data_IF_771990407200
#
_entry.id   IF_771990407200
#
_cell.length_a   1.000
_cell.length_b   1.000
_cell.length_c   1.000
_cell.angle_alpha   90.00
_cell.angle_beta   90.00
_cell.angle_gamma   90.00
#
_symmetry.space_group_name_H-M   'P 1'
#
loop_
_entity.id
_entity.type
_entity.pdbx_description
1 polymer ?
#
# COMPACT_ATOMS: atom_id res chain seq x y z
N UNK A 1 -15.76 8.01 -33.94
CA UNK A 1 -14.59 6.75 -33.71
C UNK A 1 -13.41 8.03 -34.05
N UNK A 2 -12.34 7.94 -33.58
CA UNK A 2 -11.07 8.60 -33.61
C UNK A 2 -10.11 6.93 -33.74
N UNK A 3 -9.82 6.68 -35.34
CA UNK A 3 -9.00 6.28 -35.40
C UNK A 3 -7.54 6.45 -35.19
N UNK A 4 -6.49 5.56 -34.76
CA UNK A 4 -5.17 5.89 -34.14
C UNK A 4 -4.59 4.91 -35.44
N UNK A 5 -3.66 5.19 -36.05
CA UNK A 5 -2.31 4.39 -36.68
C UNK A 5 -1.32 3.66 -35.17
N UNK A 6 -1.37 2.82 -34.63
CA UNK A 6 -0.56 2.13 -33.71
C UNK A 6 0.96 1.96 -34.17
N UNK A 7 1.64 2.45 -33.65
CA UNK A 7 3.10 2.38 -33.47
C UNK A 7 3.74 1.08 -32.15
N UNK A 8 2.52 0.21 -31.96
CA UNK A 8 2.72 -0.90 -31.25
C UNK A 8 2.07 -0.50 -29.61
N UNK A 9 1.91 -1.37 -29.05
CA UNK A 9 1.71 -1.71 -27.44
C UNK A 9 1.58 -0.96 -26.51
N UNK A 10 2.76 0.30 -26.57
CA UNK A 10 3.49 1.34 -25.67
C UNK A 10 2.81 2.68 -25.89
N UNK A 11 2.35 2.69 -27.79
CA UNK A 11 1.95 3.75 -27.87
C UNK A 11 0.34 3.19 -27.81
N UNK A 12 -0.15 2.26 -28.15
CA UNK A 12 -1.37 1.93 -27.41
C UNK A 12 -2.18 2.68 -26.04
N UNK A 13 -1.68 2.11 -25.23
CA UNK A 13 -1.36 2.18 -23.67
C UNK A 13 -1.13 3.89 -23.12
N UNK A 14 -0.86 4.75 -24.49
CA UNK A 14 0.11 6.16 -23.88
C UNK A 14 -1.66 6.79 -24.36
N UNK A 15 -1.73 6.48 -25.33
CA UNK A 15 -3.14 7.26 -26.01
C UNK A 15 -4.19 6.43 -25.57
N UNK A 16 -4.41 5.35 -24.73
CA UNK A 16 -5.49 4.95 -23.57
C UNK A 16 -5.73 5.47 -22.39
N UNK A 17 -4.29 6.02 -21.57
CA UNK A 17 -4.09 6.80 -20.96
C UNK A 17 -4.28 8.14 -21.32
N UNK A 18 -4.07 9.14 -22.24
CA UNK A 18 -4.51 10.57 -22.55
C UNK A 18 -6.00 10.55 -22.73
N UNK A 19 -6.32 9.87 -23.21
CA UNK A 19 -8.09 9.73 -23.91
C UNK A 19 -8.90 9.31 -22.66
N UNK A 20 -8.62 8.74 -21.63
CA UNK A 20 -9.22 8.31 -20.72
C UNK A 20 -8.89 9.62 -19.39
N UNK A 21 -8.16 10.13 -19.06
CA UNK A 21 -7.80 10.95 -17.86
C UNK A 21 -9.11 11.76 -17.86
N UNK A 22 -9.65 12.31 -18.74
CA UNK A 22 -10.55 13.19 -18.90
C UNK A 22 -12.01 12.81 -18.82
N UNK A 23 -12.20 11.88 -19.25
CA UNK A 23 -13.80 11.28 -19.67
C UNK A 23 -14.34 9.93 -18.65
N UNK A 24 -13.56 9.38 -18.81
CA UNK A 24 -14.00 8.12 -17.81
C UNK A 24 -13.55 8.01 -16.43
N UNK A 25 -14.15 7.62 -15.47
CA UNK A 25 -13.25 7.17 -14.25
C UNK A 25 -12.86 5.84 -14.61
N UNK A 26 -11.45 6.08 -14.82
CA UNK A 26 -10.90 4.64 -15.16
C UNK A 26 -10.24 3.86 -13.36
N UNK A 27 -10.80 2.92 -13.30
CA UNK A 27 -9.88 2.11 -12.19
C UNK A 27 -8.63 2.13 -12.27
N UNK A 28 -8.31 2.37 -10.89
CA UNK A 28 -6.59 2.60 -10.22
C UNK A 28 -5.82 1.69 -10.82
N UNK A 29 -6.16 0.11 -10.65
CA UNK A 29 -5.56 -1.03 -11.48
C UNK A 29 -5.03 -1.28 -13.05
N UNK A 30 -6.43 -0.78 -13.60
CA UNK A 30 -6.39 -0.62 -15.21
C UNK A 30 -5.32 0.85 -15.39
N UNK A 31 -5.33 1.92 -14.76
CA UNK A 31 -4.64 2.85 -15.61
C UNK A 31 -2.98 2.52 -14.78
N UNK A 32 -2.96 1.87 -13.68
CA UNK A 32 -1.92 1.20 -13.53
C UNK A 32 -0.94 0.23 -14.39
N UNK A 33 -1.63 -0.35 -14.52
CA UNK A 33 -1.39 -1.63 -15.87
C UNK A 33 -1.34 -1.33 -17.06
N UNK A 34 -1.76 0.07 -17.76
CA UNK A 34 -1.87 1.10 -18.83
C UNK A 34 -0.56 1.31 -18.80
N UNK A 35 -0.16 2.39 -17.56
CA UNK A 35 1.30 3.08 -17.32
C UNK A 35 2.68 1.79 -17.22
N UNK A 36 2.23 0.71 -16.67
CA UNK A 36 3.48 0.00 -16.72
C UNK A 36 3.57 -0.57 -18.27
N UNK A 37 2.33 -0.61 -18.92
CA UNK A 37 2.43 -0.81 -20.55
C UNK A 37 3.58 0.15 -21.44
N UNK A 38 3.02 0.99 -20.88
CA UNK A 38 3.78 2.14 -21.38
C UNK A 38 5.20 2.82 -20.96
N UNK A 39 5.62 1.61 -20.65
CA UNK A 39 6.88 1.96 -19.32
C UNK A 39 7.50 2.91 -18.80
N UNK A 40 6.13 3.48 -18.43
CA UNK A 40 5.73 5.09 -17.45
C UNK A 40 6.25 4.48 -16.19
N UNK A 41 6.91 5.39 -15.50
CA UNK A 41 7.83 5.89 -14.13
C UNK A 41 6.95 6.59 -13.05
N UNK A 42 6.66 6.02 -11.74
CA UNK A 42 7.42 4.91 -11.33
C UNK A 42 6.43 3.52 -11.28
N UNK A 43 5.43 3.29 -11.77
CA UNK A 43 4.58 2.13 -11.98
C UNK A 43 5.32 1.14 -12.62
N UNK A 44 5.87 1.05 -13.26
CA UNK A 44 6.86 0.34 -14.05
C UNK A 44 7.85 -0.76 -13.11
N UNK A 45 8.54 0.42 -12.85
CA UNK A 45 9.59 0.10 -11.39
C UNK A 45 8.86 -0.87 -10.18
N UNK A 46 7.80 -0.21 -9.83
CA UNK A 46 6.79 -1.21 -9.04
C UNK A 46 6.85 -2.26 -9.11
N UNK A 47 5.95 -2.15 -10.65
CA UNK A 47 5.57 -3.27 -11.08
C UNK A 47 6.80 -4.70 -11.48
N UNK A 48 7.64 -4.10 -11.56
CA UNK A 48 9.12 -4.93 -11.77
C UNK A 48 9.57 -5.58 -10.19
N UNK A 49 9.63 -4.68 -9.35
CA UNK A 49 9.65 -5.01 -7.64
C UNK A 49 8.85 -5.84 -7.18
N UNK A 50 7.27 -5.79 -7.48
CA UNK A 50 6.06 -6.71 -7.02
C UNK A 50 6.65 -8.02 -7.55
N UNK A 51 6.98 -8.09 -8.93
CA UNK A 51 7.51 -9.30 -9.20
C UNK A 51 8.30 -9.93 -8.84
N UNK A 52 9.46 -9.44 -8.46
CA UNK A 52 10.14 -10.40 -7.59
C UNK A 52 10.01 -10.81 -6.21
N UNK A 53 8.68 -10.23 -5.56
CA UNK A 53 7.83 -11.16 -4.99
C UNK A 53 6.95 -11.98 -4.45
N UNK A 54 6.75 -11.76 -6.26
CA UNK A 54 5.51 -12.99 -6.84
C UNK A 54 4.37 -12.36 -6.25
N UNK A 55 4.09 -10.87 -6.57
CA UNK A 55 3.48 -9.89 -6.30
C UNK A 55 2.93 -9.29 -7.75
N UNK A 56 1.83 -9.07 -7.61
CA UNK A 56 1.05 -8.12 -8.96
C UNK A 56 -0.13 -7.27 -8.31
N UNK A 57 -0.31 -6.20 -9.33
CA UNK A 57 -1.39 -5.52 -9.40
C UNK A 57 -2.76 -5.64 -9.86
N UNK A 58 -3.88 -6.16 -8.82
CA UNK A 58 -5.08 -6.97 -9.33
C UNK A 58 -6.09 -6.01 -8.95
N UNK A 59 -7.36 -6.35 -9.60
CA UNK A 59 -8.54 -5.71 -9.47
C UNK A 59 -8.91 -6.15 -8.13
N UNK A 60 -8.93 -7.57 -8.10
CA UNK A 60 -8.96 -9.35 -6.88
C UNK A 60 -8.37 -8.80 -5.36
N UNK A 61 -9.02 -8.01 -4.59
CA UNK A 61 -8.51 -7.82 -3.63
C UNK A 61 -8.47 -9.15 -2.35
N UNK A 62 -9.06 -10.34 -3.25
CA UNK A 62 -8.87 -11.66 -2.22
C UNK A 62 -7.85 -12.52 -3.28
N UNK A 63 -6.85 -12.19 -3.82
CA UNK A 63 -5.88 -12.93 -4.29
C UNK A 63 -4.74 -12.47 -2.94
N UNK A 64 -3.56 -13.57 -2.27
CA UNK A 64 -2.40 -13.83 -2.09
C UNK A 64 -1.71 -12.87 -2.62
N UNK A 65 -1.67 -12.68 -3.66
CA UNK A 65 -0.57 -12.50 -4.23
C UNK A 65 -1.19 -10.96 -5.06
N UNK A 66 -1.80 -10.72 -4.65
CA UNK A 66 -2.71 -9.49 -5.40
C UNK A 66 -2.30 -8.36 -4.59
N UNK A 67 -2.17 -7.10 -5.29
CA UNK A 67 -2.09 -6.00 -4.30
C UNK A 67 -2.86 -4.71 -5.23
N UNK A 68 -4.48 -4.66 -4.55
CA UNK A 68 -5.71 -3.85 -5.28
C UNK A 68 -5.74 -2.39 -5.33
N UNK A 69 -4.32 -1.50 -4.28
CA UNK A 69 -4.12 -0.34 -3.96
C UNK A 69 -3.10 0.65 -4.24
N UNK A 70 -3.12 0.37 -6.03
CA UNK A 70 -1.64 1.12 -6.74
C UNK A 70 -1.65 2.53 -6.21
N UNK A 71 -2.14 3.28 -5.84
CA UNK A 71 -2.58 4.85 -6.36
C UNK A 71 -1.67 4.83 -5.00
N UNK A 72 -1.93 3.80 -3.51
CA UNK A 72 -1.51 4.30 -2.25
C UNK A 72 0.19 4.10 -2.76
N UNK A 73 0.58 2.61 -3.21
CA UNK A 73 1.81 2.32 -3.65
C UNK A 73 2.75 3.80 -4.56
N UNK A 74 2.10 4.11 -5.35
CA UNK A 74 2.66 4.96 -6.44
C UNK A 74 3.08 6.21 -4.88
N UNK A 75 2.04 6.62 -4.36
CA UNK A 75 2.28 7.83 -3.26
C UNK A 75 3.41 7.47 -2.31
N UNK A 76 3.31 6.43 -1.99
CA UNK A 76 4.48 5.91 -1.17
C UNK A 76 5.36 5.90 -1.56
N UNK A 77 5.94 5.50 -2.56
CA UNK A 77 7.02 5.21 -3.87
C UNK A 77 7.90 6.71 -3.67
N UNK A 78 6.64 7.06 -4.51
CA UNK A 78 7.51 8.90 -4.48
C UNK A 78 7.51 9.64 -3.56
N UNK A 79 7.00 8.94 -2.05
CA UNK A 79 7.69 9.86 -0.97
C UNK A 79 8.75 9.38 -0.47
N UNK A 80 9.43 7.71 -0.37
CA UNK A 80 10.29 6.88 0.05
C UNK A 80 10.09 5.59 -0.10
N UNK A 81 11.07 5.54 -1.65
CA UNK A 81 10.49 3.84 -1.98
C UNK A 81 11.33 3.05 -1.18
N UNK A 82 11.76 3.33 -0.26
CA UNK A 82 12.85 2.41 0.39
C UNK A 82 11.77 1.99 1.55
N UNK A 83 11.12 2.88 2.16
CA UNK A 83 10.23 2.48 3.25
C UNK A 83 8.90 1.71 2.46
N UNK A 84 8.44 2.43 1.54
CA UNK A 84 7.33 1.86 0.99
C UNK A 84 7.92 0.16 0.43
N UNK A 85 8.83 -0.07 -0.12
CA UNK A 85 9.29 -1.37 0.00
C UNK A 85 9.53 -2.29 1.14
N UNK A 86 9.84 -1.49 2.62
CA UNK A 86 10.07 -2.11 3.69
C UNK A 86 8.35 -2.57 4.42
N UNK A 87 7.13 -1.60 3.84
CA UNK A 87 6.27 -1.60 4.15
C UNK A 87 5.62 -3.15 3.61
N UNK A 88 5.31 -3.01 2.35
CA UNK A 88 4.81 -4.45 1.66
C UNK A 88 5.57 -5.47 2.30
N UNK A 89 6.84 -5.63 2.44
CA UNK A 89 7.40 -6.75 3.06
C UNK A 89 7.30 -6.87 3.92
N UNK A 90 6.82 -6.39 4.98
CA UNK A 90 5.97 -6.33 6.80
C UNK A 90 4.87 -6.85 6.54
N UNK A 91 3.92 -6.09 5.74
CA UNK A 91 2.46 -6.57 5.48
C UNK A 91 2.88 -8.35 5.33
N UNK A 92 3.21 -8.42 4.04
CA UNK A 92 3.24 -9.92 3.58
C UNK A 92 3.79 -10.65 4.84
N UNK A 93 4.87 -10.14 5.93
CA UNK A 93 5.28 -11.33 6.66
C UNK A 93 4.18 -11.67 7.85
N UNK A 94 3.42 -10.46 8.17
CA UNK A 94 2.55 -10.38 9.30
C UNK A 94 1.19 -11.30 8.57
N UNK A 95 0.75 -10.99 7.70
CA UNK A 95 -0.43 -11.09 7.08
C UNK A 95 -0.37 -12.72 6.63
N UNK A 96 0.90 -13.42 6.10
CA UNK A 96 0.66 -14.82 5.69
C UNK A 96 0.02 -15.12 4.59
N UNK A 97 -1.04 -15.79 4.82
CA UNK A 97 -1.69 -16.04 3.09
C UNK A 97 -2.98 -15.29 3.02
N UNK A 98 -3.19 -13.67 3.92
CA UNK A 98 -4.53 -13.26 3.45
C UNK A 98 -3.35 -11.67 2.64
N UNK A 99 -4.57 -11.21 1.84
CA UNK A 99 -4.38 -10.42 1.08
C UNK A 99 -3.47 -9.35 1.60
N UNK A 100 -2.66 -8.44 1.33
CA UNK A 100 -2.58 -6.72 1.56
C UNK A 100 -3.79 -6.05 1.92
N UNK A 101 -3.68 -4.87 2.46
CA UNK A 101 -4.41 -3.97 2.48
C UNK A 101 -4.02 -2.68 2.90
N UNK A 102 -4.53 -1.62 2.19
CA UNK A 102 -4.04 -0.08 2.34
C UNK A 102 -3.93 0.77 3.40
N UNK A 103 -4.65 0.19 4.14
CA UNK A 103 -4.97 1.19 5.65
C UNK A 103 -3.56 0.49 6.18
N UNK A 104 -3.33 -0.72 6.14
CA UNK A 104 -2.01 -1.20 7.20
C UNK A 104 -0.56 -0.85 6.51
N UNK A 105 -0.81 -0.89 4.97
CA UNK A 105 0.32 -0.26 4.04
C UNK A 105 0.83 1.24 4.74
N UNK A 106 -0.11 2.22 4.54
CA UNK A 106 -0.23 3.44 4.83
C UNK A 106 0.38 3.66 6.38
N UNK A 107 -0.01 3.18 7.15
CA UNK A 107 -0.14 3.18 8.40
C UNK A 107 1.52 2.50 8.84
N UNK A 108 1.77 1.16 8.68
CA UNK A 108 3.58 0.79 8.59
C UNK A 108 4.33 1.68 8.07
N UNK A 109 3.95 2.52 6.39
CA UNK A 109 4.79 3.11 5.94
C UNK A 109 5.45 4.57 7.31
N UNK A 110 4.25 4.96 7.49
CA UNK A 110 4.20 6.36 8.29
C UNK A 110 5.06 5.83 9.45
N UNK A 111 4.72 4.90 10.04
CA UNK A 111 5.83 4.54 11.40
C UNK A 111 7.30 4.41 10.85
N UNK A 112 7.22 3.37 10.02
CA UNK A 112 8.51 3.69 9.31
C UNK A 112 9.52 5.33 9.05
N UNK A 113 8.83 5.64 7.69
CA UNK A 113 9.19 7.22 7.82
C UNK A 113 9.18 8.38 8.97
N UNK A 114 8.74 7.63 10.35
CA UNK A 114 8.84 8.86 11.17
C UNK A 114 9.80 7.64 12.32
N UNK A 115 10.47 6.87 11.71
CA UNK A 115 11.82 5.93 12.30
C UNK A 115 11.61 5.32 13.40
N UNK A 116 10.24 4.49 13.68
CA UNK A 116 10.07 3.37 13.68
C UNK A 116 9.88 1.98 13.28
N UNK A 117 10.89 1.28 13.71
CA UNK A 117 10.99 -0.18 13.20
C UNK A 117 10.75 -1.01 13.49
N UNK A 118 9.58 -1.49 12.54
CA UNK A 118 8.12 -2.43 12.48
C UNK A 118 8.43 -3.69 12.87
N UNK A 119 9.73 -3.60 11.63
CA UNK A 119 10.30 -5.18 11.30
C UNK A 119 10.55 -5.94 12.48
N UNK A 120 11.20 -5.07 13.96
CA UNK A 120 11.21 -5.87 14.77
C UNK A 120 9.70 -6.52 15.69
N UNK A 121 8.68 -5.96 15.53
CA UNK A 121 7.41 -5.96 15.90
C UNK A 121 6.70 -7.17 15.11
N UNK A 122 6.84 -7.72 13.91
CA UNK A 122 6.07 -8.36 12.82
C UNK A 122 5.71 -10.15 13.58
N UNK A 123 6.87 -10.52 14.01
CA UNK A 123 5.80 -11.74 14.74
C UNK A 123 4.75 -11.35 16.35
N UNK A 124 5.18 -10.34 16.95
CA UNK A 124 4.43 -9.80 17.93
C UNK A 124 2.76 -9.73 16.87
N UNK A 125 2.46 -8.54 15.85
CA UNK A 125 1.82 -8.54 15.13
C UNK A 125 1.01 -9.86 14.17
N UNK A 126 1.72 -10.86 13.87
CA UNK A 126 1.18 -11.83 13.19
C UNK A 126 0.87 -12.74 14.45
N UNK A 127 1.01 -12.60 15.56
CA UNK A 127 0.64 -13.66 16.97
C UNK A 127 -0.57 -12.97 17.23
N UNK A 128 -0.78 -11.87 17.71
CA UNK A 128 -1.83 -11.10 17.45
C UNK A 128 -2.91 -11.26 16.51
N UNK A 129 -3.04 -12.25 15.58
CA UNK A 129 -4.11 -11.89 14.10
C UNK A 129 -3.86 -11.24 13.17
N UNK A 130 -2.73 -10.93 12.76
CA UNK A 130 -2.01 -9.88 11.39
C UNK A 130 -2.73 -9.14 11.52
N UNK A 131 -2.64 -8.59 9.69
CA UNK A 131 -4.08 -8.37 8.76
C UNK A 131 -5.68 -7.57 10.08
N UNK A 132 -6.66 -8.58 10.19
CA UNK A 132 -7.26 -8.25 10.94
C UNK A 132 -7.19 -7.66 12.16
N UNK A 133 -6.36 -7.67 13.30
CA UNK A 133 -6.22 -7.10 14.45
C UNK A 133 -5.79 -5.97 14.19
N UNK A 134 -4.35 -5.31 12.98
CA UNK A 134 -4.39 -4.21 12.93
C UNK A 134 -5.71 -3.90 11.81
N UNK A 135 -6.01 -4.29 11.03
CA UNK A 135 -7.44 -3.41 10.87
C UNK A 135 -8.41 -2.71 11.68
N UNK A 136 -8.83 -3.67 12.76
CA UNK A 136 -9.63 -3.34 13.88
C UNK A 136 -9.38 -2.54 14.62
N UNK A 137 -7.95 -2.64 14.66
CA UNK A 137 -7.47 -1.52 15.80
C UNK A 137 -7.17 -0.04 15.02
N UNK A 138 -7.02 0.39 13.97
CA UNK A 138 -6.92 1.31 13.12
C UNK A 138 -8.77 1.94 12.99
N UNK A 139 -9.59 0.76 12.88
CA UNK A 139 -10.89 1.43 13.22
C UNK A 139 -11.29 2.06 14.03
N UNK A 140 -10.91 1.21 15.21
CA UNK A 140 -10.94 1.90 16.79
C UNK A 140 -10.21 3.20 16.40
N UNK A 141 -9.42 3.31 16.27
CA UNK A 141 -8.72 4.96 16.18
C UNK A 141 -9.28 5.81 15.52
N UNK A 142 -9.81 5.45 14.28
CA UNK A 142 -10.50 6.09 13.23
C UNK A 142 -11.81 6.70 13.92
N UNK A 143 -12.48 5.74 14.66
CA UNK A 143 -14.11 6.47 15.74
C UNK A 143 -13.77 6.91 16.88
N UNK A 144 -12.58 6.58 17.58
CA UNK A 144 -12.24 7.08 18.81
C UNK A 144 -11.75 8.89 18.40
N UNK A 145 -11.05 9.25 17.38
CA UNK A 145 -10.48 10.52 16.85
C UNK A 145 -11.48 10.93 15.80
N UNK A 146 -12.87 10.52 15.55
CA UNK A 146 -14.12 10.79 14.72
C UNK A 146 -12.84 11.20 12.99
N UNK A 147 -12.21 11.07 12.86
CA UNK A 147 -10.65 10.93 11.51
C UNK A 147 -10.99 10.22 11.06
N UNK A 148 -11.19 10.52 9.34
CA UNK A 148 -11.01 9.24 8.55
C UNK A 148 -9.55 8.64 8.45
N UNK A 149 -9.95 7.53 8.13
CA UNK A 149 -8.21 6.64 7.84
C UNK A 149 -7.84 7.44 6.88
N UNK A 150 -6.15 8.04 7.05
CA UNK A 150 -4.89 8.03 6.42
C UNK A 150 -4.23 7.41 7.37
N UNK A 151 -2.64 7.93 6.75
CA UNK A 151 -1.55 7.20 7.05
C UNK A 151 -1.37 7.25 8.75
N UNK A 152 -1.52 8.51 9.28
CA UNK A 152 -1.62 8.57 10.69
C UNK A 152 -1.91 7.90 11.03
N UNK A 153 -3.58 7.99 11.24
CA UNK A 153 -4.49 7.18 11.54
C UNK A 153 -4.40 5.51 11.84
N UNK A 154 -3.40 4.96 10.35
CA UNK A 154 -3.32 3.68 10.04
C UNK A 154 -2.36 3.67 11.02
N UNK A 155 -0.79 4.39 11.43
CA UNK A 155 0.11 4.36 12.35
C UNK A 155 -0.18 3.79 13.72
N UNK A 156 -1.02 5.07 14.12
CA UNK A 156 -1.89 4.84 15.52
C UNK A 156 -2.22 3.26 15.53
N UNK A 157 -2.44 2.72 14.90
CA UNK A 157 -4.25 1.56 15.07
C UNK A 157 -2.72 0.72 14.76
N UNK A 158 -1.70 0.35 14.19
CA UNK A 158 -0.42 -0.31 14.45
C UNK A 158 0.47 -0.20 15.52
N UNK A 159 0.72 0.88 15.60
CA UNK A 159 1.57 1.10 16.81
C UNK A 159 0.89 1.09 18.28
N UNK A 160 -0.41 0.59 18.66
CA UNK A 160 -1.74 0.30 19.65
C UNK A 160 -1.62 -1.37 19.59
N UNK A 161 -1.46 -2.12 18.49
CA UNK A 161 -0.94 -3.43 18.06
C UNK A 161 0.20 -3.92 18.74
N UNK A 162 1.33 -3.07 18.40
CA UNK A 162 2.98 -3.65 18.90
C UNK A 162 3.03 -2.85 20.13
N UNK A 163 2.14 -2.13 20.88
CA UNK A 163 2.36 -1.78 22.13
C UNK A 163 1.28 -2.49 23.21
N UNK A 164 0.31 -3.64 22.56
CA UNK A 164 -0.65 -4.46 23.14
C UNK A 164 0.41 -5.15 24.04
N UNK A 165 -0.17 -5.38 25.46
CA UNK A 165 0.79 -5.83 26.73
C UNK A 165 2.05 -5.95 26.32
N UNK A 166 2.53 -4.36 26.16
CA UNK A 166 4.17 -4.48 26.21
C UNK A 166 4.57 -4.54 28.18
N UNK A 167 5.01 -4.93 28.40
CA UNK A 167 5.76 -5.02 29.81
C UNK A 167 6.83 -3.85 30.04
N UNK A 168 7.03 -3.23 29.08
CA UNK A 168 8.31 -2.09 29.44
C UNK A 168 7.66 -1.00 28.69
N UNK A 169 8.27 -0.18 28.64
CA UNK A 169 8.01 1.66 27.92
C UNK A 169 7.69 1.09 26.51
N UNK A 170 6.47 2.03 26.68
CA UNK A 170 5.71 2.22 25.06
C UNK A 170 6.16 2.76 24.35
N UNK A 171 6.26 2.38 22.71
CA UNK A 171 6.38 3.19 22.01
C UNK A 171 5.64 4.23 22.17
N UNK A 172 5.96 5.82 21.79
CA UNK A 172 5.47 6.99 22.09
C UNK A 172 4.73 7.24 20.32
N UNK A 173 3.44 7.97 20.24
CA UNK A 173 3.28 8.30 18.85
C UNK A 173 3.66 9.36 18.34
N UNK A 174 4.43 9.50 17.67
CA UNK A 174 5.23 10.09 16.82
C UNK A 174 4.50 11.55 16.60
N UNK A 175 4.99 12.53 16.96
CA UNK A 175 4.66 14.42 16.86
C UNK A 175 4.50 14.80 15.79
N UNK A 176 3.36 15.54 15.35
CA UNK A 176 3.33 16.10 13.58
C UNK A 176 4.62 16.71 13.61
N UNK A 177 5.97 16.92 12.79
CA UNK A 177 6.39 17.78 12.26
C UNK A 177 5.86 18.99 11.34
#
# INVERSE_FOLDING_TARGET
CVLFKSDGREHEARAFIALNVRRVKVPAVAKFNASVRAALNPEKQIAEWLGTLGLSVMEDGKSMNGVCFPAHLIRTWNMDADCCKRAVKIQRDVNGTEPLHSACHDGIFWLLTNGINVEEHTDKLRRLGGRAAMLRSIKTVEIETNTKVNMRIGGIGVLRQINYKRRGNKIAVPEEA
#
